data_IF_268335697748
#
_entry.id   IF_268335697748
#
_cell.length_a   1.000
_cell.length_b   1.000
_cell.length_c   1.000
_cell.angle_alpha   90.00
_cell.angle_beta   90.00
_cell.angle_gamma   90.00
#
_symmetry.space_group_name_H-M   'P 1'
#
loop_
_entity.id
_entity.type
_entity.pdbx_description
1 polymer ?
#
# COMPACT_ATOMS: atom_id res chain seq x y z
N UNK A 1 15.56 22.12 -27.58
CA UNK A 1 16.18 22.51 -26.61
C UNK A 1 17.62 23.71 -26.81
N UNK A 2 17.54 24.58 -26.89
CA UNK A 2 18.79 25.65 -27.12
C UNK A 2 19.92 25.10 -26.23
N UNK A 3 19.13 24.87 -24.88
CA UNK A 3 20.79 24.04 -23.56
C UNK A 3 19.57 23.37 -23.30
N UNK A 4 20.15 21.76 -23.14
CA UNK A 4 19.70 20.64 -22.07
C UNK A 4 20.08 20.91 -21.09
N UNK A 5 19.26 20.65 -20.14
CA UNK A 5 18.93 20.82 -18.73
C UNK A 5 17.50 20.45 -18.23
N UNK A 6 18.29 19.41 -17.51
CA UNK A 6 17.34 18.36 -17.16
C UNK A 6 15.97 18.49 -16.25
N UNK A 7 15.23 18.54 -16.30
CA UNK A 7 13.91 18.50 -15.30
C UNK A 7 14.10 18.08 -13.59
N UNK A 8 13.71 18.96 -12.69
CA UNK A 8 14.57 18.55 -11.46
C UNK A 8 13.08 18.57 -10.64
N UNK A 9 12.82 17.66 -9.60
CA UNK A 9 12.12 17.52 -8.48
C UNK A 9 12.31 18.36 -7.63
N UNK A 10 11.32 18.41 -6.92
CA UNK A 10 10.79 19.80 -5.49
C UNK A 10 11.68 19.74 -4.99
N UNK A 11 12.27 18.11 -4.37
CA UNK A 11 13.43 18.39 -3.57
C UNK A 11 14.72 18.12 -3.46
N UNK A 12 15.81 18.79 -3.53
CA UNK A 12 17.15 18.27 -3.03
C UNK A 12 17.71 17.85 -2.27
N UNK A 13 18.43 16.16 -2.65
CA UNK A 13 19.36 15.63 -1.72
C UNK A 13 20.43 15.52 -1.92
N UNK A 14 21.83 15.56 -1.01
CA UNK A 14 22.88 15.49 -1.36
C UNK A 14 23.81 14.19 -0.90
N UNK A 15 22.80 12.94 -0.43
CA UNK A 15 23.25 11.88 -0.33
C UNK A 15 22.78 10.70 -1.00
N UNK A 16 22.03 10.93 -2.22
CA UNK A 16 21.56 10.38 -3.19
C UNK A 16 21.48 10.96 -4.49
N UNK A 17 22.63 10.74 -5.25
CA UNK A 17 22.82 11.38 -6.75
C UNK A 17 21.59 10.67 -7.62
N UNK A 18 21.17 11.59 -8.43
CA UNK A 18 19.93 10.85 -9.49
C UNK A 18 20.67 9.88 -10.10
N UNK A 19 19.66 8.74 -10.71
CA UNK A 19 19.66 7.86 -11.34
C UNK A 19 20.00 7.91 -12.72
N UNK A 20 20.39 7.51 -13.72
CA UNK A 20 21.26 7.59 -15.32
C UNK A 20 21.65 6.52 -15.39
N UNK A 21 21.74 6.49 -16.84
CA UNK A 21 22.22 5.29 -17.41
C UNK A 21 23.76 5.22 -17.58
N UNK A 22 24.48 4.44 -16.71
CA UNK A 22 25.86 5.02 -16.99
C UNK A 22 26.84 4.01 -18.42
N UNK A 23 26.53 3.11 -18.72
CA UNK A 23 26.94 2.76 -20.03
C UNK A 23 25.97 2.29 -20.93
N UNK A 24 25.86 2.10 -22.42
CA UNK A 24 25.37 1.82 -23.50
C UNK A 24 25.03 -0.24 -23.14
N UNK A 25 23.97 -0.68 -23.44
CA UNK A 25 23.42 -2.00 -22.63
C UNK A 25 22.94 -2.19 -23.93
N UNK A 26 23.02 -3.56 -24.67
CA UNK A 26 22.59 -4.08 -25.49
C UNK A 26 21.47 -5.02 -25.24
N UNK A 27 19.99 -5.43 -25.50
CA UNK A 27 19.07 -6.30 -24.92
C UNK A 27 19.61 -7.63 -24.81
N UNK A 28 20.28 -8.35 -25.96
CA UNK A 28 21.36 -9.10 -25.49
C UNK A 28 22.37 -9.78 -24.45
N UNK A 29 22.60 -8.62 -23.60
CA UNK A 29 23.46 -8.49 -23.00
C UNK A 29 22.92 -8.76 -21.58
N UNK A 30 21.74 -8.05 -21.46
CA UNK A 30 20.87 -8.15 -20.04
C UNK A 30 19.84 -9.23 -20.14
N UNK A 31 19.62 -10.04 -18.66
CA UNK A 31 18.01 -10.77 -18.50
C UNK A 31 16.76 -9.61 -18.54
N UNK A 32 16.66 -10.71 -18.96
CA UNK A 32 14.32 -9.76 -19.29
C UNK A 32 14.43 -8.74 -18.55
N UNK A 33 14.46 -8.91 -17.05
CA UNK A 33 14.16 -8.30 -16.02
C UNK A 33 15.08 -7.47 -15.91
N UNK A 34 16.53 -7.07 -16.09
CA UNK A 34 17.08 -6.37 -16.42
C UNK A 34 17.02 -5.24 -17.50
N UNK A 35 17.04 -5.92 -18.82
CA UNK A 35 16.85 -4.39 -19.70
C UNK A 35 15.71 -4.01 -19.32
N UNK A 36 14.17 -4.62 -18.45
CA UNK A 36 13.33 -3.62 -18.66
C UNK A 36 13.73 -2.53 -17.45
N UNK A 37 14.37 -2.41 -16.55
CA UNK A 37 14.75 -1.70 -15.51
C UNK A 37 15.74 -0.84 -15.95
N UNK A 38 16.90 -1.31 -17.07
CA UNK A 38 17.29 -0.57 -17.86
C UNK A 38 16.68 0.60 -18.85
N UNK A 39 16.04 0.04 -19.79
CA UNK A 39 15.02 0.72 -20.73
C UNK A 39 14.18 1.72 -19.98
N UNK A 40 13.44 1.29 -18.59
CA UNK A 40 12.71 2.14 -18.02
C UNK A 40 13.90 3.89 -17.35
N UNK A 41 14.63 3.37 -16.77
CA UNK A 41 15.82 4.38 -16.44
C UNK A 41 16.75 5.41 -17.62
N UNK A 42 16.58 4.24 -19.15
CA UNK A 42 17.06 5.44 -19.88
C UNK A 42 15.93 6.34 -20.44
N UNK A 43 15.16 5.48 -20.89
CA UNK A 43 13.63 6.60 -21.21
C UNK A 43 13.72 7.55 -20.10
N UNK A 44 13.44 7.27 -18.89
CA UNK A 44 13.19 8.46 -17.98
C UNK A 44 14.49 9.24 -18.02
N UNK A 45 15.14 9.43 -18.16
CA UNK A 45 16.86 9.76 -18.28
C UNK A 45 16.51 10.78 -19.62
N UNK A 46 16.33 10.74 -21.01
CA UNK A 46 15.80 11.33 -21.80
C UNK A 46 14.57 12.07 -21.65
N UNK A 47 13.28 11.71 -21.19
CA UNK A 47 12.47 12.05 -20.72
C UNK A 47 12.49 13.74 -19.71
N UNK A 48 13.81 13.35 -18.81
CA UNK A 48 13.97 14.82 -18.19
C UNK A 48 14.73 15.70 -18.81
N UNK A 49 14.98 15.54 -20.23
CA UNK A 49 16.22 16.41 -20.95
C UNK A 49 15.03 16.87 -22.18
N UNK A 50 13.80 16.30 -22.35
CA UNK A 50 13.06 16.63 -23.59
C UNK A 50 12.20 17.64 -23.08
N UNK A 51 11.25 18.26 -23.90
CA UNK A 51 10.42 19.43 -23.79
C UNK A 51 9.47 18.70 -23.51
N UNK A 52 8.44 19.98 -22.84
CA UNK A 52 7.45 19.80 -22.42
C UNK A 52 6.14 19.13 -22.74
N UNK A 53 5.34 18.61 -22.43
CA UNK A 53 3.77 17.54 -23.30
C UNK A 53 3.23 19.02 -23.15
N UNK A 54 2.39 19.56 -24.34
CA UNK A 54 1.73 20.39 -24.56
C UNK A 54 0.35 19.77 -24.77
N UNK A 55 -0.76 20.00 -24.15
CA UNK A 55 -2.04 19.55 -24.26
C UNK A 55 -3.00 21.01 -24.63
N UNK A 56 -4.24 20.55 -25.07
CA UNK A 56 -5.04 21.61 -25.21
C UNK A 56 -6.31 20.70 -24.57
N UNK A 57 -7.21 21.37 -23.70
CA UNK A 57 -7.93 21.41 -22.59
C UNK A 57 -9.23 22.25 -23.23
N UNK A 58 -9.96 20.97 -23.16
CA UNK A 58 -11.58 22.01 -23.70
C UNK A 58 -12.56 22.12 -22.92
N UNK A 59 -12.94 22.60 -22.15
CA UNK A 59 -14.38 22.52 -21.12
C UNK A 59 -15.15 23.23 -22.09
N UNK A 60 -16.69 22.94 -21.84
CA UNK A 60 -18.56 22.84 -22.68
C UNK A 60 -19.02 23.24 -21.69
N UNK A 61 -20.07 24.08 -21.17
CA UNK A 61 -21.08 23.80 -20.83
C UNK A 61 -22.20 24.83 -21.17
N UNK A 62 -23.30 23.29 -21.59
CA UNK A 62 -24.25 23.41 -22.18
C UNK A 62 -26.00 23.62 -21.19
N UNK A 63 -26.06 24.58 -21.34
CA UNK A 63 -27.37 24.35 -20.51
C UNK A 63 -28.97 23.97 -21.15
N UNK A 64 -29.35 22.99 -20.81
CA UNK A 64 -30.27 22.17 -21.01
C UNK A 64 -31.68 22.67 -20.20
N UNK A 65 -32.45 23.15 -20.67
CA UNK A 65 -33.89 24.01 -20.01
C UNK A 65 -32.79 24.52 -18.68
N UNK A 66 -33.71 24.63 -17.45
CA UNK A 66 -32.58 24.54 -16.44
C UNK A 66 -31.20 24.41 -15.60
N UNK A 67 -31.82 23.22 -16.57
CA UNK A 67 -30.18 22.45 -15.96
C UNK A 67 -28.88 22.69 -16.69
N UNK A 68 -27.71 22.24 -16.01
CA UNK A 68 -26.08 23.35 -16.46
C UNK A 68 -25.35 21.74 -16.84
N UNK A 69 -24.88 21.36 -17.91
CA UNK A 69 -24.66 20.22 -18.29
C UNK A 69 -22.71 20.66 -18.67
N UNK A 70 -21.60 19.76 -18.46
CA UNK A 70 -20.84 20.01 -18.58
C UNK A 70 -19.82 18.92 -19.20
N UNK A 71 -19.28 19.32 -19.81
CA UNK A 71 -18.42 18.35 -20.83
C UNK A 71 -16.85 18.83 -20.48
N UNK A 72 -15.90 17.74 -20.58
CA UNK A 72 -14.24 18.58 -21.00
C UNK A 72 -14.02 17.32 -21.32
N UNK A 73 -12.70 17.71 -22.52
CA UNK A 73 -11.62 17.04 -23.29
C UNK A 73 -10.56 17.98 -23.71
N UNK A 74 -9.22 16.49 -23.70
CA UNK A 74 -8.02 16.78 -23.65
C UNK A 74 -8.02 16.42 -25.12
N UNK A 75 -6.78 17.25 -25.97
CA UNK A 75 -6.69 16.94 -27.41
C UNK A 75 -4.92 16.49 -26.76
N UNK A 76 -3.89 16.17 -27.48
CA UNK A 76 -2.43 15.68 -27.32
C UNK A 76 -2.18 16.70 -28.27
N UNK A 77 -1.62 17.75 -28.16
CA UNK A 77 -1.13 18.84 -29.39
C UNK A 77 1.02 18.54 -29.71
N UNK A 78 1.50 18.57 -28.70
CA UNK A 78 3.15 18.05 -28.74
C UNK A 78 3.06 17.10 -27.69
N UNK A 79 3.62 15.96 -28.06
CA UNK A 79 4.34 14.84 -26.98
C UNK A 79 5.21 15.24 -26.23
N UNK A 80 5.96 15.70 -26.91
CA UNK A 80 7.01 16.78 -25.51
C UNK A 80 7.93 15.04 -25.38
N UNK A 81 8.27 14.96 -23.73
CA UNK A 81 8.80 14.22 -23.04
C UNK A 81 8.02 12.23 -22.75
N UNK A 82 6.82 12.31 -23.32
CA UNK A 82 5.82 11.29 -23.28
C UNK A 82 6.12 10.51 -24.30
N UNK A 83 6.99 11.38 -25.69
CA UNK A 83 7.79 10.56 -27.06
C UNK A 83 8.77 9.28 -26.10
N UNK A 84 9.69 10.04 -25.22
CA UNK A 84 10.64 9.53 -24.77
C UNK A 84 10.24 8.12 -23.32
N UNK A 85 8.93 9.00 -23.20
CA UNK A 85 8.65 7.56 -22.06
C UNK A 85 7.26 7.69 -21.92
N UNK A 86 6.41 6.51 -22.57
CA UNK A 86 4.84 6.31 -23.13
C UNK A 86 4.33 5.16 -22.03
N UNK A 87 4.99 5.02 -20.73
CA UNK A 87 4.62 4.11 -19.52
C UNK A 87 3.26 5.16 -19.08
N UNK A 88 3.46 6.99 -19.09
CA UNK A 88 2.00 7.69 -18.59
C UNK A 88 1.24 7.79 -19.16
N UNK A 89 0.01 7.04 -19.34
CA UNK A 89 -1.13 6.63 -20.38
C UNK A 89 -2.39 8.32 -20.13
N UNK A 90 -2.39 8.54 -20.97
CA UNK A 90 -3.71 9.56 -20.91
C UNK A 90 -4.76 9.55 -22.20
N UNK A 91 -5.80 8.94 -21.49
CA UNK A 91 -6.79 9.18 -22.71
C UNK A 91 -7.13 10.28 -23.34
N UNK A 92 -7.37 10.56 -25.01
CA UNK A 92 -7.29 11.43 -25.12
C UNK A 92 -9.31 11.38 -25.29
N UNK A 93 -9.41 12.82 -25.44
CA UNK A 93 -11.16 12.76 -24.99
C UNK A 93 -11.38 13.93 -26.00
N UNK A 94 -11.47 13.72 -27.42
CA UNK A 94 -11.70 15.10 -28.26
C UNK A 94 -13.20 15.50 -27.85
N UNK A 95 -13.29 16.59 -27.83
CA UNK A 95 -14.71 17.01 -28.20
C UNK A 95 -14.73 18.14 -29.34
N UNK A 96 -16.46 18.06 -30.19
CA UNK A 96 -16.61 18.75 -30.79
C UNK A 96 -16.23 20.39 -31.26
N UNK A 97 -15.88 20.73 -32.27
CA UNK A 97 -15.47 22.60 -31.96
C UNK A 97 -16.91 23.00 -31.86
N UNK A 98 -17.30 24.03 -30.94
CA UNK A 98 -18.62 24.71 -30.79
C UNK A 98 -18.16 26.03 -30.62
N UNK A 99 -19.10 26.65 -30.96
CA UNK A 99 -19.06 28.23 -30.56
C UNK A 99 -20.01 28.61 -29.32
N UNK A 100 -20.03 29.55 -28.99
CA UNK A 100 -20.62 29.81 -27.64
C UNK A 100 -21.69 30.73 -28.51
N UNK A 101 -22.56 29.99 -27.66
CA UNK A 101 -24.46 30.61 -28.00
C UNK A 101 -24.47 29.40 -29.77
N UNK A 102 -24.09 28.40 -29.86
CA UNK A 102 -24.66 27.61 -31.13
C UNK A 102 -25.54 26.44 -30.02
N UNK A 103 -26.82 26.49 -30.99
CA UNK A 103 -27.74 25.82 -30.54
C UNK A 103 -27.50 24.17 -30.63
N UNK A 104 -27.71 23.17 -29.80
CA UNK A 104 -27.34 22.13 -30.23
C UNK A 104 -29.03 20.82 -30.09
N UNK A 105 -28.79 19.93 -31.21
CA UNK A 105 -30.40 19.04 -30.55
C UNK A 105 -29.73 17.91 -29.63
N UNK A 106 -30.57 18.38 -28.94
CA UNK A 106 -30.73 17.02 -27.83
C UNK A 106 -30.90 15.19 -28.10
N UNK A 107 -30.23 14.47 -28.46
CA UNK A 107 -30.56 13.18 -29.18
C UNK A 107 -31.18 12.60 -27.64
N UNK A 108 -30.73 12.28 -26.42
CA UNK A 108 -31.28 11.74 -25.67
C UNK A 108 -30.69 12.03 -24.35
N UNK A 109 -31.19 11.56 -22.98
CA UNK A 109 -30.70 11.45 -21.92
C UNK A 109 -30.70 9.96 -20.97
N UNK A 110 -29.78 10.27 -20.24
CA UNK A 110 -29.47 9.01 -19.20
C UNK A 110 -29.34 9.44 -17.84
N UNK A 111 -30.40 8.78 -16.75
CA UNK A 111 -30.02 9.49 -15.39
C UNK A 111 -29.60 7.72 -15.13
N UNK A 112 -27.53 8.31 -14.41
CA UNK A 112 -27.67 6.94 -13.45
C UNK A 112 -27.32 7.64 -12.31
N UNK A 113 -27.92 6.67 -11.17
CA UNK A 113 -28.20 6.40 -10.29
C UNK A 113 -26.38 6.07 -9.13
N UNK A 114 -25.70 6.98 -8.97
CA UNK A 114 -24.19 6.66 -8.26
C UNK A 114 -24.35 7.17 -7.14
N UNK A 115 -23.45 6.20 -6.39
CA UNK A 115 -23.20 6.45 -4.76
C UNK A 115 -21.73 7.23 -4.43
N UNK A 116 -21.44 7.44 -3.55
CA UNK A 116 -20.04 8.11 -3.23
C UNK A 116 -19.26 6.96 -2.67
N UNK A 117 -18.28 6.64 -3.54
CA UNK A 117 -17.65 5.74 -3.21
C UNK A 117 -16.57 6.15 -2.02
N UNK A 118 -15.54 4.86 -1.07
CA UNK A 118 -14.98 5.31 0.14
C UNK A 118 -13.09 5.38 -0.87
N UNK A 119 -12.57 6.21 -0.25
CA UNK A 119 -11.19 6.23 -0.79
C UNK A 119 -10.55 4.67 -1.13
N UNK A 120 -9.61 4.63 -2.06
CA UNK A 120 -9.24 3.90 -2.83
C UNK A 120 -7.78 3.32 -1.73
N UNK A 121 -7.85 1.92 -1.66
CA UNK A 121 -6.91 1.36 -0.26
C UNK A 121 -5.67 1.75 -0.66
N UNK A 122 -4.53 1.56 0.07
CA UNK A 122 -3.27 1.66 -0.13
C UNK A 122 -2.79 0.39 -1.13
N UNK A 123 -1.99 1.16 -2.05
CA UNK A 123 -1.04 0.16 -3.03
C UNK A 123 0.11 0.23 -2.67
N UNK A 124 1.17 -0.89 -2.70
CA UNK A 124 2.95 -0.30 -1.96
C UNK A 124 3.26 0.92 -2.42
N UNK A 125 2.97 2.00 -3.48
CA UNK A 125 3.55 3.11 -3.70
C UNK A 125 2.95 4.40 -2.95
N UNK A 126 1.31 4.24 -3.21
CA UNK A 126 0.56 4.93 -2.55
C UNK A 126 1.04 5.01 -0.76
N UNK A 127 1.38 3.82 -0.29
CA UNK A 127 1.74 3.57 1.21
C UNK A 127 3.26 4.14 1.76
N UNK A 128 4.40 3.93 0.35
CA UNK A 128 5.36 4.26 0.39
C UNK A 128 5.06 6.16 0.48
N UNK A 129 5.07 6.68 -0.12
CA UNK A 129 4.01 8.35 -0.37
C UNK A 129 3.83 8.97 1.22
N UNK A 130 2.74 8.07 1.75
CA UNK A 130 1.97 8.40 2.88
C UNK A 130 2.76 8.44 3.69
N UNK A 131 3.93 7.30 4.07
CA UNK A 131 5.25 7.35 5.45
C UNK A 131 6.24 7.85 4.61
N UNK A 132 6.44 8.90 3.99
CA UNK A 132 7.17 9.75 3.24
C UNK A 132 6.88 11.27 3.65
N UNK A 133 5.29 11.24 3.49
CA UNK A 133 4.38 12.44 3.99
C UNK A 133 4.43 12.50 5.91
N UNK A 134 4.48 11.04 6.23
CA UNK A 134 4.32 11.11 7.85
C UNK A 134 5.74 11.02 8.60
N UNK A 135 6.81 11.67 7.54
CA UNK A 135 8.16 11.27 8.29
C UNK A 135 8.48 9.86 8.90
N UNK A 136 7.64 8.52 8.36
CA UNK A 136 7.76 7.11 8.76
C UNK A 136 9.22 6.75 7.48
N UNK A 137 10.04 6.18 8.48
CA UNK A 137 11.49 5.85 8.26
C UNK A 137 12.44 6.38 6.65
N UNK A 138 13.16 5.82 6.52
CA UNK A 138 14.36 6.59 5.16
C UNK A 138 13.52 6.18 3.53
N UNK A 139 13.92 6.58 3.01
CA UNK A 139 13.97 6.26 1.33
C UNK A 139 14.33 4.92 0.98
N UNK A 140 15.31 4.79 1.46
CA UNK A 140 16.14 2.96 1.92
C UNK A 140 15.44 2.25 2.55
N UNK A 141 14.38 2.16 3.81
CA UNK A 141 13.97 1.44 4.63
C UNK A 141 12.59 1.02 4.61
N UNK A 142 11.61 2.29 3.83
CA UNK A 142 10.60 2.09 3.41
C UNK A 142 9.69 0.63 2.97
N UNK A 143 10.37 0.33 2.08
CA UNK A 143 10.11 -0.96 1.58
C UNK A 143 10.36 -1.79 2.32
N UNK A 144 11.32 -2.15 3.16
CA UNK A 144 11.60 -3.28 4.17
C UNK A 144 10.89 -3.56 4.82
N UNK A 145 9.84 -1.94 5.71
CA UNK A 145 8.46 -2.22 6.63
C UNK A 145 7.69 -2.51 5.45
N UNK A 146 7.61 -2.21 4.67
CA UNK A 146 6.27 -2.60 3.78
C UNK A 146 6.11 -4.17 3.30
N UNK A 147 7.46 -5.15 3.27
CA UNK A 147 7.56 -6.08 3.14
C UNK A 147 7.39 -7.00 4.61
N UNK A 148 8.07 -6.34 5.47
CA UNK A 148 7.79 -7.13 6.81
C UNK A 148 6.21 -6.76 7.52
N UNK A 149 5.75 -6.02 6.78
CA UNK A 149 3.92 -6.16 6.83
C UNK A 149 3.29 -7.59 6.31
N UNK A 150 3.60 -7.54 5.11
CA UNK A 150 3.27 -8.95 4.22
C UNK A 150 4.04 -10.09 5.04
N UNK A 151 5.38 -9.93 5.52
CA UNK A 151 5.75 -11.77 5.87
C UNK A 151 5.11 -11.49 7.41
N UNK A 152 5.17 -10.86 7.90
CA UNK A 152 4.24 -10.92 9.46
C UNK A 152 2.77 -10.92 9.11
N UNK A 153 2.38 -11.31 7.87
CA UNK A 153 0.59 -11.58 7.75
C UNK A 153 -0.09 -10.19 8.06
N UNK A 154 0.18 -8.91 8.52
CA UNK A 154 -0.33 -7.70 8.72
C UNK A 154 -1.55 -7.39 7.80
N UNK A 155 -0.90 -7.57 6.20
CA UNK A 155 -1.32 -6.98 5.08
C UNK A 155 -1.10 -8.32 4.19
N UNK A 156 -2.69 -8.27 3.39
CA UNK A 156 -2.46 -9.32 2.56
C UNK A 156 -3.10 -8.74 0.66
N UNK A 157 -2.86 -8.62 -0.25
CA UNK A 157 -3.47 -8.62 -1.90
C UNK A 157 -2.46 -7.30 -2.00
N UNK A 158 -3.11 -6.53 -3.10
CA UNK A 158 -2.55 -5.56 -4.06
C UNK A 158 -3.98 -5.13 -4.97
N UNK A 159 -4.95 -3.84 -4.23
CA UNK A 159 -4.13 -3.24 -3.27
C UNK A 159 -4.19 -4.05 -1.76
N UNK A 160 -3.34 -3.40 -0.79
CA UNK A 160 -3.44 -4.03 0.62
C UNK A 160 -4.31 -4.09 1.28
N UNK A 161 -4.97 -5.26 1.81
CA UNK A 161 -6.28 -5.14 3.34
C UNK A 161 -5.56 -5.58 4.72
N UNK A 162 -5.74 -4.76 5.39
CA UNK A 162 -5.14 -5.36 6.41
C UNK A 162 -6.15 -6.80 6.74
N UNK A 163 -5.01 -7.44 7.98
CA UNK A 163 -6.14 -8.82 8.17
C UNK A 163 -6.32 -9.05 9.53
N UNK A 164 -7.31 -9.81 10.35
CA UNK A 164 -7.59 -9.74 11.38
C UNK A 164 -6.73 -9.44 12.87
N UNK A 165 -5.45 -10.44 12.41
CA UNK A 165 -3.89 -10.25 12.81
C UNK A 165 -3.67 -9.14 13.67
N UNK A 166 -3.30 -7.90 11.99
CA UNK A 166 -3.33 -6.76 12.30
C UNK A 166 -4.35 -5.88 12.89
N UNK A 167 -5.45 -6.09 12.85
CA UNK A 167 -6.40 -5.42 13.78
C UNK A 167 -5.91 -5.81 15.27
N UNK A 168 -5.96 -7.02 15.32
CA UNK A 168 -5.29 -7.38 16.84
C UNK A 168 -4.55 -7.02 17.75
N UNK A 169 -3.46 -6.95 17.01
CA UNK A 169 -1.92 -6.35 17.25
C UNK A 169 -2.39 -4.53 17.50
N UNK A 170 -2.91 -3.53 16.37
CA UNK A 170 -3.09 -2.51 16.59
C UNK A 170 -4.19 -1.69 17.65
N UNK A 171 -5.29 -2.75 17.70
CA UNK A 171 -6.16 -2.30 18.69
C UNK A 171 -5.49 -2.74 20.43
N UNK A 172 -4.63 -3.53 19.88
CA UNK A 172 -4.15 -4.20 21.59
C UNK A 172 -3.25 -3.30 22.00
N UNK A 173 -2.42 -2.62 21.34
CA UNK A 173 -1.41 -1.41 21.24
C UNK A 173 -2.20 -0.34 21.55
N UNK A 174 -2.94 0.09 20.93
CA UNK A 174 -3.72 1.35 21.01
C UNK A 174 -3.97 1.67 22.57
N UNK A 175 -4.75 0.86 22.96
CA UNK A 175 -5.63 0.29 24.35
C UNK A 175 -4.41 0.55 25.60
N UNK A 176 -3.34 -0.29 25.31
CA UNK A 176 -2.67 -0.73 26.34
C UNK A 176 -1.10 0.28 26.48
N UNK A 177 -0.78 0.49 25.19
CA UNK A 177 0.37 1.73 24.82
C UNK A 177 0.57 2.37 23.74
N UNK A 178 -0.34 3.27 23.67
CA UNK A 178 -0.89 4.16 22.79
C UNK A 178 0.38 5.17 22.20
N UNK A 179 1.13 5.19 23.16
CA UNK A 179 2.44 6.12 22.61
C UNK A 179 2.99 5.55 21.13
N UNK A 180 3.15 3.97 21.18
CA UNK A 180 4.10 3.63 20.37
C UNK A 180 3.17 3.00 18.57
N UNK A 181 2.16 3.48 19.07
CA UNK A 181 0.98 3.41 17.49
C UNK A 181 1.23 4.66 17.13
N UNK A 182 1.72 6.14 17.45
CA UNK A 182 1.60 7.26 16.73
C UNK A 182 2.34 7.52 16.18
N UNK A 183 2.52 8.05 14.60
CA UNK A 183 3.70 8.36 13.79
C UNK A 183 5.03 9.16 14.62
N UNK A 184 4.28 10.01 15.62
CA UNK A 184 4.86 11.22 16.07
C UNK A 184 6.19 10.79 16.97
N UNK A 185 6.41 9.61 17.51
CA UNK A 185 7.30 8.78 18.16
C UNK A 185 8.67 8.63 17.06
N UNK A 186 8.29 8.14 15.73
CA UNK A 186 9.16 7.63 14.83
C UNK A 186 9.46 9.21 14.09
N UNK A 187 8.89 10.12 14.04
CA UNK A 187 8.64 11.20 13.22
C UNK A 187 10.13 12.06 14.17
N UNK A 188 9.57 11.88 15.08
CA UNK A 188 10.69 12.60 16.57
C UNK A 188 12.25 12.23 16.12
N UNK A 189 12.23 11.14 16.31
CA UNK A 189 13.27 10.15 15.72
C UNK A 189 14.21 10.63 15.21
N UNK A 190 13.66 10.61 13.41
CA UNK A 190 13.77 10.63 12.26
C UNK A 190 14.27 12.21 12.27
N UNK A 191 13.59 13.28 12.74
CA UNK A 191 14.12 14.14 12.41
C UNK A 191 15.23 14.47 13.60
N UNK A 192 15.46 14.04 14.64
CA UNK A 192 16.41 14.66 15.46
C UNK A 192 17.39 14.01 14.57
N UNK A 193 17.47 12.99 14.20
CA UNK A 193 18.52 12.11 13.26
C UNK A 193 19.20 12.85 12.50
N UNK A 194 18.16 14.02 11.91
CA UNK A 194 18.57 14.81 10.48
C UNK A 194 19.10 16.10 11.39
N UNK A 195 18.52 16.41 12.79
CA UNK A 195 19.45 17.70 13.50
C UNK A 195 20.45 17.13 13.75
N UNK A 196 20.96 16.29 14.43
CA UNK A 196 22.32 15.71 14.07
C UNK A 196 23.53 15.82 12.83
N UNK A 197 23.17 15.24 11.66
CA UNK A 197 23.84 15.55 10.86
C UNK A 197 23.53 16.87 10.20
N UNK A 198 22.95 17.40 10.50
CA UNK A 198 22.99 18.87 10.35
C UNK A 198 24.19 20.07 11.03
N UNK A 199 24.57 19.07 12.38
CA UNK A 199 25.16 19.94 13.64
C UNK A 199 24.41 20.74 14.39
N UNK A 200 23.17 20.85 14.57
CA UNK A 200 22.16 22.05 15.12
C UNK A 200 22.12 21.12 16.62
N UNK A 201 22.39 19.44 16.82
CA UNK A 201 21.79 18.93 17.94
C UNK A 201 23.13 18.02 18.29
N UNK A 202 23.71 17.40 19.72
CA UNK A 202 24.10 16.47 20.28
C UNK A 202 23.52 15.23 20.09
N UNK A 203 24.51 14.44 19.35
CA UNK A 203 24.16 12.85 19.50
C UNK A 203 23.65 12.67 21.03
N UNK A 204 24.47 12.58 22.19
CA UNK A 204 24.02 12.31 23.29
C UNK A 204 22.80 12.89 23.89
N UNK A 205 22.53 14.34 23.52
CA UNK A 205 21.22 14.33 24.12
C UNK A 205 19.77 14.20 22.99
N UNK A 206 19.77 13.59 21.81
CA UNK A 206 19.05 12.78 21.37
C UNK A 206 18.86 11.32 22.33
N UNK A 207 19.83 10.86 22.21
CA UNK A 207 20.26 9.44 23.32
C UNK A 207 19.14 9.18 24.25
N UNK A 208 19.53 10.21 25.35
CA UNK A 208 18.60 10.56 26.37
C UNK A 208 17.43 10.62 25.93
N UNK A 209 16.86 11.86 24.68
CA UNK A 209 15.60 11.88 24.80
C UNK A 209 15.11 10.47 24.61
N UNK A 210 15.73 9.64 23.43
CA UNK A 210 15.33 8.58 23.11
C UNK A 210 14.94 7.42 24.21
N UNK A 211 15.98 7.51 24.84
CA UNK A 211 16.00 6.63 26.52
C UNK A 211 14.81 7.03 26.85
N UNK A 212 14.33 7.95 27.32
CA UNK A 212 13.60 8.50 28.93
C UNK A 212 11.52 7.90 27.76
N UNK A 213 11.90 8.07 26.39
CA UNK A 213 10.58 7.74 24.92
C UNK A 213 10.49 6.22 25.41
N UNK A 214 11.54 5.48 24.91
CA UNK A 214 11.74 4.27 25.12
C UNK A 214 11.03 3.83 26.18
N UNK A 215 11.99 4.47 27.54
CA UNK A 215 11.53 3.73 28.46
C UNK A 215 9.89 3.54 29.14
N UNK A 216 9.18 4.75 29.11
CA UNK A 216 7.74 5.44 29.14
C UNK A 216 6.75 4.11 28.14
N UNK A 217 7.71 3.46 26.94
CA UNK A 217 6.98 2.83 26.52
C UNK A 217 6.63 1.28 27.06
N UNK A 218 8.18 1.17 27.54
CA UNK A 218 8.28 -0.53 28.49
C UNK A 218 7.80 -0.49 29.24
N UNK A 219 7.17 0.78 30.12
CA UNK A 219 6.63 0.62 31.59
C UNK A 219 5.16 0.20 31.08
N UNK A 220 4.65 1.07 29.77
CA UNK A 220 3.43 0.83 29.86
C UNK A 220 3.18 -0.50 29.06
N UNK A 221 3.51 -1.05 28.06
CA UNK A 221 3.69 -2.65 27.93
C UNK A 221 4.16 -3.29 29.45
N UNK A 222 4.74 -3.55 30.20
CA UNK A 222 5.27 -4.09 31.14
C UNK A 222 4.29 -4.01 32.30
N UNK A 223 3.48 -2.62 32.29
CA UNK A 223 2.32 -3.00 33.47
C UNK A 223 1.45 -3.46 32.71
N UNK A 224 0.95 -3.77 31.76
CA UNK A 224 0.29 -3.98 30.66
C UNK A 224 0.40 -5.32 30.07
N UNK A 225 1.60 -6.44 30.55
CA UNK A 225 2.00 -7.22 29.78
C UNK A 225 0.89 -8.28 29.89
N UNK A 226 0.14 -8.79 30.70
CA UNK A 226 -1.47 -9.82 31.00
C UNK A 226 -2.46 -9.84 29.93
N UNK A 227 -2.87 -8.17 30.16
CA UNK A 227 -3.84 -7.98 29.40
C UNK A 227 -3.60 -7.73 27.64
N UNK A 228 -2.26 -7.51 27.32
CA UNK A 228 -1.64 -7.96 26.14
C UNK A 228 -1.72 -9.04 25.76
N UNK A 229 -0.89 -9.76 26.51
CA UNK A 229 -0.91 -11.12 25.87
C UNK A 229 -2.28 -11.56 25.59
N UNK A 230 -3.13 -11.74 26.28
CA UNK A 230 -4.61 -12.01 26.24
C UNK A 230 -5.37 -11.23 25.09
N UNK A 231 -5.54 -9.94 25.14
CA UNK A 231 -6.01 -9.57 23.78
C UNK A 231 -5.23 -10.11 22.66
N UNK A 232 -3.93 -10.37 22.81
CA UNK A 232 -3.38 -10.94 21.42
C UNK A 232 -3.25 -12.58 21.09
N UNK A 233 -3.61 -13.05 22.23
CA UNK A 233 -3.84 -14.30 21.89
C UNK A 233 -5.31 -14.85 21.65
N UNK A 234 -6.49 -13.83 21.97
CA UNK A 234 -7.79 -14.15 21.69
C UNK A 234 -7.67 -13.67 20.01
N UNK A 235 -7.89 -12.31 19.79
CA UNK A 235 -7.54 -11.94 18.27
C UNK A 235 -6.25 -12.29 17.10
N UNK A 236 -4.98 -12.83 17.82
CA UNK A 236 -4.60 -14.36 16.86
C UNK A 236 -5.45 -15.53 16.76
N UNK A 237 -6.32 -15.84 17.16
CA UNK A 237 -6.90 -16.84 17.10
C UNK A 237 -8.13 -16.88 15.83
N UNK A 238 -8.63 -15.50 15.97
CA UNK A 238 -9.44 -15.57 14.89
C UNK A 238 -9.45 -16.10 13.75
N UNK A 239 -8.54 -15.64 12.64
CA UNK A 239 -7.49 -15.42 11.65
C UNK A 239 -7.03 -17.56 11.34
N UNK A 240 -7.56 -18.07 12.83
CA UNK A 240 -7.39 -19.33 12.26
C UNK A 240 -8.65 -20.13 12.38
N UNK A 241 -9.58 -19.56 12.65
CA UNK A 241 -11.12 -19.96 12.75
C UNK A 241 -11.61 -20.18 11.22
N UNK A 242 -11.75 -21.73 11.45
CA UNK A 242 -11.88 -21.70 9.78
C UNK A 242 -13.94 -22.05 9.38
N UNK A 243 -14.41 -22.25 10.73
CA UNK A 243 -15.60 -22.72 11.36
C UNK A 243 -15.80 -23.47 12.42
N UNK A 244 -17.45 -23.84 12.03
CA UNK A 244 -17.69 -24.45 13.19
C UNK A 244 -17.69 -25.85 13.08
N UNK A 245 -17.51 -26.85 13.79
CA UNK A 245 -17.60 -28.33 14.20
C UNK A 245 -18.79 -28.68 13.83
N UNK A 246 -18.95 -29.75 13.11
CA UNK A 246 -20.62 -29.89 12.81
C UNK A 246 -21.12 -31.18 13.65
N UNK A 247 -19.60 -32.09 14.24
CA UNK A 247 -19.70 -32.76 16.00
C UNK A 247 -20.21 -32.55 16.93
N UNK A 248 -19.67 -31.13 17.32
CA UNK A 248 -20.13 -30.57 19.01
C UNK A 248 -20.33 -29.16 18.80
N UNK A 249 -20.48 -28.46 17.69
CA UNK A 249 -20.47 -26.90 17.76
C UNK A 249 -19.62 -25.74 17.97
N UNK A 250 -18.13 -26.37 18.13
CA UNK A 250 -16.86 -25.26 18.67
C UNK A 250 -16.49 -25.29 17.28
N UNK A 251 -15.54 -24.07 17.76
CA UNK A 251 -14.82 -23.84 15.99
C UNK A 251 -13.79 -24.76 15.94
N UNK A 252 -13.66 -24.69 14.90
CA UNK A 252 -12.55 -25.12 13.87
C UNK A 252 -11.61 -24.75 14.03
N UNK A 253 -10.12 -24.53 14.20
CA UNK A 253 -9.04 -24.18 14.11
C UNK A 253 -8.14 -24.54 13.62
N UNK A 254 -7.23 -23.96 12.71
CA UNK A 254 -5.68 -24.17 12.10
C UNK A 254 -5.01 -24.12 13.28
N UNK A 255 -4.69 -25.62 12.96
CA UNK A 255 -3.19 -26.35 14.11
C UNK A 255 -1.99 -26.62 13.79
N UNK A 256 -0.80 -26.59 14.40
CA UNK A 256 0.36 -27.38 13.88
C UNK A 256 0.53 -28.35 14.49
N UNK A 257 0.78 -29.76 14.24
CA UNK A 257 1.11 -30.49 14.92
C UNK A 257 2.94 -31.30 15.46
N UNK A 258 3.08 -32.16 15.75
CA UNK A 258 4.79 -32.57 15.89
C UNK A 258 4.96 -32.30 14.36
N UNK A 259 6.36 -32.25 14.07
CA UNK A 259 7.26 -32.30 12.68
C UNK A 259 7.06 -31.18 11.94
N UNK A 260 5.94 -30.14 12.72
CA UNK A 260 5.84 -29.34 11.17
C UNK A 260 4.64 -29.66 10.49
N UNK A 261 3.65 -30.57 10.75
CA UNK A 261 2.60 -30.83 10.06
C UNK A 261 1.12 -29.49 10.35
N UNK A 262 0.09 -29.80 9.27
CA UNK A 262 -0.68 -28.62 9.76
C UNK A 262 -2.26 -29.30 9.79
N UNK A 263 -2.96 -29.13 10.08
CA UNK A 263 -4.39 -29.70 10.36
C UNK A 263 -5.76 -28.60 10.68
N UNK A 264 -6.86 -29.12 10.58
CA UNK A 264 -7.55 -28.20 10.87
C UNK A 264 -8.37 -29.14 12.34
N UNK A 265 -8.49 -28.50 13.89
CA UNK A 265 -8.56 -29.47 14.78
C UNK A 265 -10.08 -28.36 15.43
N UNK A 266 -10.79 -29.70 15.84
CA UNK A 266 -11.95 -28.38 16.84
C UNK A 266 -11.42 -28.16 17.90
N UNK A 267 -11.87 -27.29 18.59
CA UNK A 267 -11.72 -26.48 19.81
C UNK A 267 -12.13 -26.91 21.18
N UNK A 268 -12.62 -28.19 21.10
CA UNK A 268 -13.57 -29.21 21.84
C UNK A 268 -12.60 -30.24 22.56
N UNK A 269 -11.10 -30.05 21.58
CA UNK A 269 -10.44 -31.26 22.21
C UNK A 269 -9.82 -31.07 23.67
N UNK A 270 -9.94 -32.15 24.61
CA UNK A 270 -10.17 -33.52 23.96
C UNK A 270 -11.27 -34.13 23.91
N UNK A 271 -12.52 -33.95 23.84
CA UNK A 271 -13.89 -34.04 23.90
C UNK A 271 -13.98 -34.37 22.70
N UNK A 272 -13.90 -33.76 21.75
CA UNK A 272 -14.02 -33.99 20.30
C UNK A 272 -12.65 -33.87 19.71
N UNK A 273 -12.83 -34.72 19.22
CA UNK A 273 -11.13 -35.05 17.78
C UNK A 273 -11.61 -34.68 16.50
N UNK A 274 -12.79 -34.11 16.36
CA UNK A 274 -12.86 -34.03 14.74
C UNK A 274 -11.46 -33.49 14.27
N UNK A 275 -10.55 -33.71 13.05
CA UNK A 275 -9.80 -33.36 12.54
C UNK A 275 -10.00 -33.26 10.83
N UNK A 276 -8.95 -32.22 10.21
CA UNK A 276 -9.23 -32.63 8.69
C UNK A 276 -7.58 -31.97 8.66
N UNK A 277 -7.28 -32.52 7.60
CA UNK A 277 -5.73 -32.77 6.57
C UNK A 277 -5.63 -31.49 6.34
N UNK A 278 -4.33 -30.49 6.11
CA UNK A 278 -4.03 -29.47 5.40
C UNK A 278 -2.65 -29.96 5.12
N UNK A 279 -2.40 -29.12 3.74
CA UNK A 279 -1.16 -29.22 2.75
C UNK A 279 0.02 -28.86 3.71
N UNK A 280 1.05 -29.38 3.91
CA UNK A 280 2.36 -29.25 4.45
C UNK A 280 3.32 -27.90 4.33
N UNK A 281 3.16 -27.45 2.98
CA UNK A 281 3.73 -26.49 2.79
C UNK A 281 2.66 -24.86 2.28
N UNK A 282 3.22 -24.09 1.97
CA UNK A 282 2.25 -22.27 1.11
C UNK A 282 1.62 -21.61 2.46
N UNK A 283 1.52 -21.02 2.39
CA UNK A 283 0.89 -20.04 3.64
C UNK A 283 -0.60 -20.73 3.36
N UNK A 284 -0.99 -20.92 4.56
CA UNK A 284 -2.31 -20.86 4.43
C UNK A 284 -3.58 -19.78 5.01
N UNK A 285 -4.61 -19.38 4.42
CA UNK A 285 -5.18 -18.10 4.31
C UNK A 285 -6.74 -18.06 4.49
N UNK A 286 -7.34 -18.22 5.86
CA UNK A 286 -8.19 -18.41 5.86
C UNK A 286 -9.29 -16.85 4.89
N UNK A 287 -10.25 -17.59 4.23
CA UNK A 287 -11.29 -16.31 3.55
C UNK A 287 -12.55 -16.11 3.68
N UNK A 288 -12.98 -15.18 3.52
CA UNK A 288 -14.52 -14.51 3.99
C UNK A 288 -15.57 -15.45 3.27
N UNK A 289 -15.36 -16.36 2.10
CA UNK A 289 -16.49 -17.16 1.28
C UNK A 289 -16.09 -18.53 2.48
N UNK A 290 -17.79 -18.34 2.97
CA UNK A 290 -18.56 -19.55 3.14
C UNK A 290 -18.83 -20.87 2.38
N UNK A 291 -18.37 -21.83 2.40
CA UNK A 291 -19.16 -22.81 1.64
C UNK A 291 -20.20 -23.42 2.28
N UNK A 292 -21.39 -23.33 1.11
CA UNK A 292 -22.26 -23.32 1.45
C UNK A 292 -22.89 -24.79 2.19
N UNK A 293 -22.06 -25.77 1.39
CA UNK A 293 -22.35 -26.51 1.72
C UNK A 293 -22.09 -27.56 3.08
N UNK A 294 -20.91 -26.96 3.79
CA UNK A 294 -19.88 -27.49 4.66
C UNK A 294 -20.03 -26.74 6.12
N UNK A 295 -21.09 -25.59 5.88
CA UNK A 295 -20.68 -23.98 7.02
C UNK A 295 -19.46 -23.35 6.86
N UNK A 296 -18.37 -23.93 6.51
CA UNK A 296 -16.62 -23.73 6.79
C UNK A 296 -16.16 -22.35 5.44
N UNK A 297 -15.36 -21.95 5.92
CA UNK A 297 -14.65 -20.82 5.31
C UNK A 297 -13.99 -21.54 4.09
N UNK A 298 -13.59 -21.04 3.22
CA UNK A 298 -12.21 -21.71 2.37
C UNK A 298 -11.22 -21.41 2.25
N UNK A 299 -10.36 -22.13 2.07
CA UNK A 299 -8.78 -21.86 2.10
C UNK A 299 -8.28 -21.77 1.14
N UNK A 300 -7.69 -20.54 1.66
CA UNK A 300 -6.10 -20.08 -0.12
C UNK A 300 -5.03 -20.92 0.67
N UNK A 301 -4.53 -21.68 -0.17
CA UNK A 301 -3.03 -21.82 -0.04
C UNK A 301 -2.02 -21.22 -1.07
N UNK A 302 -1.36 -19.83 -0.45
CA UNK A 302 0.21 -19.34 -1.51
C UNK A 302 1.34 -20.11 -1.52
N UNK A 303 1.52 -20.58 -2.32
CA UNK A 303 2.87 -21.17 -2.97
C UNK A 303 3.81 -19.70 -2.91
N UNK A 304 4.97 -19.58 -2.39
CA UNK A 304 5.82 -19.27 -3.26
C UNK A 304 6.55 -19.47 -4.33
#
# INVERSE_FOLDING_TARGET
KEKMSPTRGKRSTTDHPPIYPTAIAEKSELKEDQWRIYELVVRRFFATLAEQCVWDATSLKVDIGPEPFRASGVKLVDPGWRYYYPYSKVEERILPELKRGERLKVLGHDIEAKETQPPSRYGQGKLIKLMDELGLGTKSTRHDIISKLYSRAYVQGNPMRPTNTAYAVVDTLQKYAPTITKPEMTQTLERDMTQISERKTKEDDVIEESRVMLTSVFDDLTKNQTCIGQSLKDGLRIDKIVGTCEKCGSDLIIRRGHRGSRFIGCSGYPDCRFTLPLPRFGMVVVTDKLCETHGMNHIRIINK
#
